data_IF_878575147458
#
_entry.id   IF_878575147458
#
_cell.length_a   1.000
_cell.length_b   1.000
_cell.length_c   1.000
_cell.angle_alpha   90.00
_cell.angle_beta   90.00
_cell.angle_gamma   90.00
#
_symmetry.space_group_name_H-M   'P 1'
#
loop_
_entity.id
_entity.type
_entity.pdbx_description
1 polymer ?
#
# COMPACT_ATOMS: atom_id res chain seq x y z
N UNK A 1 9.23 -4.42 19.75
CA UNK A 1 10.13 -4.43 18.69
C UNK A 1 9.74 -3.77 17.15
N UNK A 2 9.71 -2.83 16.82
CA UNK A 2 8.72 -2.63 15.35
C UNK A 2 8.90 -3.76 14.57
N UNK A 3 7.94 -3.72 14.07
CA UNK A 3 8.02 -4.91 12.69
C UNK A 3 7.85 -4.35 11.42
N UNK A 4 6.81 -3.31 11.30
CA UNK A 4 7.18 -2.62 10.15
C UNK A 4 7.25 -1.14 9.81
N UNK A 5 7.95 -0.81 8.93
CA UNK A 5 7.16 0.70 8.66
C UNK A 5 7.18 0.51 7.05
N UNK A 6 5.72 1.40 6.51
CA UNK A 6 5.64 1.56 5.05
C UNK A 6 4.99 2.76 4.69
N UNK A 7 5.35 3.33 3.44
CA UNK A 7 4.83 4.36 3.03
C UNK A 7 4.06 4.31 1.72
N UNK A 8 2.96 4.69 1.24
CA UNK A 8 2.15 4.80 0.85
C UNK A 8 2.20 5.81 -0.15
N UNK A 9 2.18 6.23 -1.59
CA UNK A 9 2.50 7.57 -1.87
C UNK A 9 2.03 7.17 -3.72
N UNK A 10 0.86 7.79 -3.85
CA UNK A 10 0.34 8.22 -5.48
C UNK A 10 -0.28 9.37 -5.85
N UNK A 11 -1.10 9.54 -6.61
CA UNK A 11 -2.57 10.77 -6.79
C UNK A 11 -3.24 10.45 -5.89
N UNK A 12 -3.69 12.11 -5.45
CA UNK A 12 -5.12 11.94 -4.96
C UNK A 12 -6.44 11.65 -6.00
N UNK A 13 -7.00 10.15 -5.58
CA UNK A 13 -7.96 9.06 -6.11
C UNK A 13 -7.10 7.89 -5.91
N UNK A 14 -6.09 7.37 -6.03
CA UNK A 14 -5.69 6.25 -6.07
C UNK A 14 -5.96 5.49 -4.50
N UNK A 15 -6.42 6.17 -3.95
CA UNK A 15 -6.92 5.90 -2.71
C UNK A 15 -5.62 5.12 -1.67
N UNK A 16 -4.82 5.91 -1.77
CA UNK A 16 -3.49 5.39 -1.24
C UNK A 16 -4.10 5.49 0.74
N UNK A 17 -4.52 6.53 1.26
CA UNK A 17 -4.58 6.91 2.29
C UNK A 17 -5.50 6.09 2.45
N UNK A 18 -6.67 5.26 1.91
CA UNK A 18 -7.65 4.04 2.51
C UNK A 18 -6.99 2.99 2.59
N UNK A 19 -5.61 2.70 1.52
CA UNK A 19 -5.25 1.20 1.79
C UNK A 19 -4.59 1.41 3.10
N UNK A 20 -3.87 2.40 3.53
CA UNK A 20 -2.92 2.68 4.68
C UNK A 20 -3.55 2.33 6.06
N UNK A 21 -4.88 3.28 6.02
CA UNK A 21 -5.81 3.02 7.27
C UNK A 21 -6.01 1.75 7.22
N UNK A 22 -6.79 1.10 6.06
CA UNK A 22 -7.23 -0.44 6.19
C UNK A 22 -6.11 -1.41 7.11
N UNK A 23 -5.12 -1.02 6.24
CA UNK A 23 -3.74 -2.22 6.68
C UNK A 23 -3.64 -1.70 8.34
N UNK A 24 -3.46 -0.41 8.80
CA UNK A 24 -3.18 0.05 10.15
C UNK A 24 -4.46 -0.69 10.69
N UNK A 25 -5.54 -0.67 10.36
CA UNK A 25 -6.91 -0.55 11.19
C UNK A 25 -6.81 -2.58 11.11
N UNK A 26 -6.66 -3.41 10.57
CA UNK A 26 -6.33 -4.91 9.87
C UNK A 26 -5.49 -5.27 11.40
N UNK A 27 -4.32 -4.13 11.58
CA UNK A 27 -3.47 -5.11 11.96
C UNK A 27 -3.66 -4.57 13.62
N UNK A 28 -4.41 -3.42 14.15
CA UNK A 28 -5.01 -3.30 15.54
C UNK A 28 -6.24 -3.98 15.58
N UNK A 29 -7.24 -4.09 15.19
CA UNK A 29 -8.71 -5.05 15.67
C UNK A 29 -8.34 -6.56 15.52
N UNK A 30 -7.48 -6.46 14.63
CA UNK A 30 -7.42 -8.10 14.23
C UNK A 30 -6.31 -9.03 14.39
N UNK A 31 -4.91 -8.35 14.49
CA UNK A 31 -3.87 -9.10 14.76
C UNK A 31 -2.98 -8.79 16.24
N UNK A 32 -3.69 -8.21 17.18
CA UNK A 32 -3.03 -7.94 18.20
C UNK A 32 -1.73 -6.89 18.24
N UNK A 33 -1.52 -6.11 17.09
CA UNK A 33 -0.52 -5.29 16.95
C UNK A 33 -0.86 -3.29 17.24
N UNK A 34 -0.22 -3.04 17.40
CA UNK A 34 0.13 -1.35 17.39
C UNK A 34 0.32 -0.58 16.19
N UNK A 35 -0.25 0.15 15.49
CA UNK A 35 -0.13 0.77 14.47
C UNK A 35 -0.74 2.46 14.39
N UNK A 36 0.36 2.97 13.87
CA UNK A 36 0.30 4.68 14.10
C UNK A 36 0.19 4.75 12.58
N UNK A 37 -0.75 5.55 12.11
CA UNK A 37 -1.13 6.04 10.44
C UNK A 37 -0.87 7.71 10.71
N UNK A 38 -0.19 8.49 9.78
CA UNK A 38 0.07 9.65 9.58
C UNK A 38 -0.51 10.25 8.03
N UNK A 39 -0.41 11.44 7.73
CA UNK A 39 -0.37 11.31 6.50
C UNK A 39 -0.12 12.90 5.79
N UNK A 40 0.84 13.26 4.95
CA UNK A 40 1.10 14.72 4.99
C UNK A 40 0.17 15.10 3.83
N UNK A 41 -0.62 16.04 4.22
CA UNK A 41 -1.49 16.94 2.83
C UNK A 41 -0.77 18.41 3.07
N UNK A 42 -0.02 18.71 2.03
CA UNK A 42 0.00 20.28 1.88
C UNK A 42 -0.77 21.02 0.82
N UNK A 43 0.66 21.47 -0.07
CA UNK A 43 -0.64 21.97 -1.47
C UNK A 43 -0.89 20.46 -2.07
N UNK A 44 -0.58 19.81 -2.34
CA UNK A 44 -0.86 18.11 -3.08
C UNK A 44 -2.62 17.76 -3.05
N UNK A 45 -3.10 18.94 -2.52
CA UNK A 45 -4.74 18.09 -2.31
C UNK A 45 -5.24 18.90 -3.32
N UNK A 46 -4.50 19.99 -4.08
CA UNK A 46 -4.88 20.52 -5.74
C UNK A 46 -4.12 20.16 -6.96
N UNK A 47 -3.21 18.96 -6.42
CA UNK A 47 -1.84 18.26 -7.22
C UNK A 47 -1.03 17.97 -6.91
N UNK A 48 -0.19 17.19 -6.73
CA UNK A 48 0.77 16.43 -5.88
C UNK A 48 1.17 15.00 -5.61
N UNK A 49 2.37 14.48 -5.43
CA UNK A 49 2.17 13.09 -4.60
C UNK A 49 1.55 13.11 -3.01
N UNK A 50 0.76 12.66 -3.09
CA UNK A 50 0.12 12.35 -1.48
C UNK A 50 1.17 11.09 -1.22
N UNK A 51 1.32 11.19 0.37
CA UNK A 51 2.02 10.29 1.25
C UNK A 51 0.89 10.14 2.89
N UNK A 52 0.84 8.57 2.52
CA UNK A 52 0.72 8.02 3.81
C UNK A 52 1.29 7.11 4.29
N UNK A 53 1.99 7.49 5.60
CA UNK A 53 2.71 6.77 6.61
C UNK A 53 1.86 5.55 7.23
N UNK A 54 2.74 4.24 7.71
CA UNK A 54 2.22 3.24 8.37
C UNK A 54 3.60 2.66 9.45
N UNK A 55 3.48 2.68 10.42
CA UNK A 55 4.27 2.15 11.55
C UNK A 55 3.47 0.67 12.37
N UNK A 56 3.78 -0.58 11.94
CA UNK A 56 3.05 -1.42 12.57
C UNK A 56 4.33 -2.20 13.29
N UNK A 57 4.13 -2.73 14.71
CA UNK A 57 4.96 -2.60 16.22
C UNK A 57 4.08 -3.71 17.01
N UNK A 58 4.56 -4.54 17.73
CA UNK A 58 4.23 -5.53 18.63
C UNK A 58 4.24 -4.79 20.46
N UNK A 59 4.71 -3.71 20.41
CA UNK A 59 5.37 -2.50 21.40
C UNK A 59 4.76 -1.07 21.24
N UNK A 60 4.75 -0.41 22.17
CA UNK A 60 3.95 0.97 21.59
C UNK A 60 5.15 1.55 20.85
N UNK A 61 4.33 2.71 20.40
CA UNK A 61 5.36 3.74 19.27
C UNK A 61 5.66 5.03 19.60
N UNK A 62 6.45 4.77 20.41
CA UNK A 62 7.04 6.73 20.39
C UNK A 62 7.39 7.53 19.33
N UNK A 63 7.42 7.04 18.35
CA UNK A 63 7.89 8.32 17.12
C UNK A 63 7.16 8.12 15.92
N UNK A 64 6.02 8.58 15.73
CA UNK A 64 5.16 8.76 14.39
C UNK A 64 5.03 9.03 13.14
N UNK A 65 6.44 9.00 13.05
CA UNK A 65 7.27 9.26 11.65
C UNK A 65 8.35 8.22 10.75
N UNK A 66 7.98 7.94 9.69
CA UNK A 66 8.54 7.48 8.92
C UNK A 66 9.80 7.96 7.68
N UNK A 67 11.09 7.49 8.25
CA UNK A 67 12.25 8.32 7.61
C UNK A 67 12.98 7.34 6.72
N UNK A 68 12.86 5.76 7.10
CA UNK A 68 13.73 4.70 6.46
C UNK A 68 12.37 3.35 6.06
N UNK A 69 11.59 3.70 5.11
CA UNK A 69 10.57 2.35 5.85
C UNK A 69 11.10 1.13 4.92
N UNK A 70 10.75 -0.08 5.29
CA UNK A 70 11.06 -1.35 4.68
C UNK A 70 9.88 -1.36 3.61
N UNK A 71 8.95 -0.89 3.26
CA UNK A 71 7.72 -1.09 2.25
C UNK A 71 7.86 0.27 1.66
N UNK A 72 8.33 0.28 0.63
CA UNK A 72 7.39 2.14 -0.25
C UNK A 72 6.85 1.61 -1.48
N UNK A 73 5.70 2.24 -1.05
CA UNK A 73 4.89 1.81 -2.67
C UNK A 73 4.54 3.43 -2.91
N UNK A 74 5.12 3.20 -4.86
CA UNK A 74 4.75 4.39 -5.33
C UNK A 74 3.69 3.83 -6.76
N UNK A 75 2.78 4.92 -7.00
CA UNK A 75 1.47 4.89 -7.41
C UNK A 75 1.85 5.66 -8.93
N UNK A 76 2.63 6.73 -8.76
CA UNK A 76 2.44 7.88 -10.20
C UNK A 76 4.23 7.92 -10.09
N UNK A 77 4.40 8.30 -11.38
CA UNK A 77 5.68 9.18 -11.70
C UNK A 77 6.76 9.71 -10.52
N UNK A 78 5.55 10.99 -10.07
CA UNK A 78 5.61 12.04 -9.21
C UNK A 78 5.78 11.14 -7.92
N UNK A 79 5.12 10.49 -6.91
CA UNK A 79 5.39 9.98 -5.94
C UNK A 79 6.84 9.05 -6.18
N UNK A 80 7.47 8.35 -7.53
CA UNK A 80 8.54 7.74 -7.56
C UNK A 80 9.69 8.47 -6.91
N UNK A 81 9.24 9.66 -8.27
CA UNK A 81 10.36 10.84 -8.32
C UNK A 81 10.78 11.53 -6.83
N UNK A 82 9.70 11.71 -6.06
CA UNK A 82 10.05 12.43 -4.82
C UNK A 82 10.56 11.38 -3.55
N UNK A 83 10.27 10.37 -4.01
CA UNK A 83 10.50 9.21 -2.75
C UNK A 83 11.40 7.84 -2.92
N UNK A 84 11.67 7.78 -3.72
CA UNK A 84 11.93 6.17 -4.25
C UNK A 84 13.59 6.03 -3.76
N UNK A 85 14.14 6.83 -3.31
CA UNK A 85 15.48 6.86 -2.37
C UNK A 85 15.24 7.21 -0.99
N UNK A 86 14.01 6.98 -0.64
CA UNK A 86 14.01 6.80 0.84
C UNK A 86 14.00 5.50 1.82
N UNK A 87 13.58 4.44 0.40
CA UNK A 87 12.95 3.23 1.19
C UNK A 87 15.04 2.59 1.80
N UNK A 88 14.85 1.34 2.64
CA UNK A 88 15.93 1.36 3.52
C UNK A 88 16.30 0.41 2.72
N UNK A 89 17.65 0.22 2.73
CA UNK A 89 18.94 -0.95 1.96
C UNK A 89 18.11 -1.93 2.61
N UNK A 90 17.85 -3.11 1.39
CA UNK A 90 17.16 -4.08 1.51
C UNK A 90 15.27 -4.31 1.18
N UNK A 91 15.06 -3.08 1.42
CA UNK A 91 13.78 -2.83 1.45
C UNK A 91 12.79 -3.18 0.14
N UNK A 92 11.59 -2.77 0.15
CA UNK A 92 10.68 -2.98 -0.92
C UNK A 92 10.66 -2.09 -1.42
N UNK A 93 9.87 -2.20 -2.73
CA UNK A 93 9.84 -0.75 -3.26
C UNK A 93 8.78 -1.31 -4.55
N UNK A 94 7.43 -0.49 -4.42
CA UNK A 94 6.49 -1.77 -5.10
C UNK A 94 5.86 0.00 -5.80
N UNK A 95 5.96 -0.55 -7.54
CA UNK A 95 5.56 0.32 -8.33
C UNK A 95 4.44 -0.28 -9.06
N UNK A 96 3.78 0.54 -10.19
CA UNK A 96 2.76 0.33 -10.86
C UNK A 96 3.15 0.58 -12.71
N UNK A 97 3.70 0.10 -13.77
CA UNK A 97 4.12 -0.31 -14.46
C UNK A 97 3.61 0.45 -15.56
N UNK A 98 1.96 0.52 -15.17
CA UNK A 98 1.40 1.59 -16.17
C UNK A 98 1.62 3.26 -16.05
N UNK A 99 1.81 3.55 -14.61
CA UNK A 99 2.11 4.63 -14.14
C UNK A 99 3.50 5.35 -13.82
N UNK A 100 4.60 4.38 -13.35
CA UNK A 100 6.01 4.57 -13.00
C UNK A 100 6.36 3.47 -14.15
N UNK A 101 7.83 4.72 -14.88
CA UNK A 101 8.83 4.15 -15.47
C UNK A 101 10.17 4.35 -14.14
N UNK A 102 11.07 3.40 -13.71
CA UNK A 102 11.93 3.17 -13.14
C UNK A 102 12.94 3.73 -13.70
N UNK A 103 13.95 4.25 -13.55
CA UNK A 103 15.07 4.95 -14.24
C UNK A 103 16.30 4.53 -12.86
N UNK A 104 16.25 4.25 -12.07
CA UNK A 104 17.42 4.11 -10.84
C UNK A 104 17.11 3.09 -10.05
N UNK A 105 18.16 2.34 -10.27
CA UNK A 105 18.46 0.79 -9.24
C UNK A 105 18.64 1.96 -8.22
N UNK A 106 17.62 1.50 -7.08
CA UNK A 106 17.72 1.85 -5.42
C UNK A 106 18.31 0.57 -4.86
N UNK A 107 18.74 0.85 -3.53
CA UNK A 107 19.71 -0.38 -2.90
C UNK A 107 17.87 -1.01 -2.10
N UNK A 108 17.28 -1.76 -3.07
CA UNK A 108 15.93 -1.98 -2.51
C UNK A 108 15.39 -3.11 -3.38
N UNK A 109 14.65 -4.13 -3.07
CA UNK A 109 13.99 -5.15 -3.74
C UNK A 109 12.73 -3.93 -4.77
N UNK A 110 13.07 -3.96 -5.94
CA UNK A 110 12.37 -2.87 -6.78
C UNK A 110 11.14 -3.85 -7.71
N UNK A 111 9.81 -4.00 -7.38
CA UNK A 111 9.05 -5.11 -8.08
C UNK A 111 8.14 -3.87 -8.58
N UNK A 112 7.70 -4.02 -9.79
CA UNK A 112 7.19 -3.36 -11.07
C UNK A 112 5.93 -4.43 -11.52
N UNK A 113 4.58 -3.72 -10.55
CA UNK A 113 3.39 -4.70 -10.89
C UNK A 113 2.70 -4.18 -11.90
N UNK A 114 2.41 -4.90 -13.05
CA UNK A 114 0.85 -4.61 -13.89
C UNK A 114 -0.72 -4.16 -13.04
N UNK A 115 -0.50 -3.63 -12.13
CA UNK A 115 -1.47 -3.70 -11.37
C UNK A 115 -2.79 -3.03 -11.91
N UNK A 116 -2.60 -1.48 -12.89
CA UNK A 116 -3.52 -0.96 -13.00
C UNK A 116 -4.02 -1.61 -14.56
N UNK A 117 -3.47 -2.72 -14.89
CA UNK A 117 -3.89 -2.84 -16.35
C UNK A 117 -4.66 -4.54 -15.65
N UNK A 118 -3.89 -5.01 -14.80
CA UNK A 118 -4.63 -6.09 -14.68
C UNK A 118 -6.19 -5.78 -13.88
N UNK A 119 -6.01 -5.02 -13.46
CA UNK A 119 -7.38 -4.91 -12.73
C UNK A 119 -8.45 -4.57 -14.07
N UNK A 120 -7.81 -3.82 -15.01
CA UNK A 120 -8.56 -3.14 -16.02
C UNK A 120 -9.05 -4.24 -16.89
N UNK A 121 -8.54 -5.21 -17.06
CA UNK A 121 -8.61 -6.95 -17.51
C UNK A 121 -9.63 -7.50 -16.98
N UNK A 122 -9.43 -7.79 -15.39
CA UNK A 122 -10.24 -8.73 -14.91
C UNK A 122 -11.34 -7.87 -14.40
N UNK A 123 -11.19 -6.83 -14.42
CA UNK A 123 -12.34 -6.36 -13.27
C UNK A 123 -13.27 -5.22 -13.85
N UNK A 124 -12.54 -4.32 -14.60
CA UNK A 124 -13.02 -3.43 -15.50
C UNK A 124 -13.08 -2.02 -14.65
N UNK A 125 -13.20 -1.78 -13.76
CA UNK A 125 -12.87 -0.94 -11.99
C UNK A 125 -11.98 -0.17 -11.84
N UNK A 126 -11.42 0.86 -11.87
CA UNK A 126 -10.50 1.42 -11.36
C UNK A 126 -10.52 1.69 -9.75
N UNK A 127 -11.70 1.67 -9.73
CA UNK A 127 -12.13 2.15 -8.08
C UNK A 127 -11.70 1.23 -7.06
N UNK A 128 -11.10 -0.19 -6.96
CA UNK A 128 -10.44 -0.79 -6.52
C UNK A 128 -8.87 -1.13 -6.62
N UNK A 129 -8.29 -0.19 -7.47
CA UNK A 129 -6.46 -0.06 -7.23
C UNK A 129 -6.45 -0.27 -6.08
N UNK A 130 -6.72 0.78 -4.78
CA UNK A 130 -6.07 0.68 -3.57
C UNK A 130 -5.77 -0.93 -2.90
N UNK A 131 -7.30 -1.50 -3.02
CA UNK A 131 -7.64 -2.71 -2.07
C UNK A 131 -6.56 -3.65 -3.11
N UNK A 132 -6.78 -3.77 -4.52
CA UNK A 132 -5.79 -4.51 -5.21
C UNK A 132 -4.23 -4.49 -5.02
N UNK A 133 -3.86 -3.42 -4.96
CA UNK A 133 -2.50 -3.17 -4.21
C UNK A 133 -1.91 -3.51 -3.03
N UNK A 134 -2.87 -3.29 -2.09
CA UNK A 134 -3.23 -3.89 -0.85
C UNK A 134 -2.58 -5.60 -0.74
N UNK A 135 -3.55 -6.07 -1.93
CA UNK A 135 -3.57 -7.20 -1.72
C UNK A 135 -2.10 -7.70 -2.17
N UNK A 136 -1.51 -7.29 -3.15
CA UNK A 136 -0.42 -7.30 -3.74
C UNK A 136 0.89 -7.26 -2.63
N UNK A 137 0.98 -6.04 -2.03
CA UNK A 137 1.51 -6.17 -0.71
C UNK A 137 1.78 -7.12 0.29
N UNK A 138 0.31 -7.27 0.53
CA UNK A 138 0.40 -8.29 1.66
C UNK A 138 1.09 -9.92 1.41
N UNK A 139 0.45 -10.13 0.46
CA UNK A 139 1.28 -11.86 -0.61
C UNK A 139 3.17 -11.47 -0.17
N UNK A 140 3.72 -10.24 -0.28
CA UNK A 140 5.36 -9.72 -0.24
C UNK A 140 5.59 -9.67 1.07
N UNK A 141 4.34 -9.21 1.91
CA UNK A 141 5.35 -8.79 3.94
C UNK A 141 4.03 -9.82 4.24
N UNK A 142 4.85 -10.51 5.30
CA UNK A 142 3.90 -11.05 6.46
C UNK A 142 3.52 -9.80 7.34
N UNK A 143 2.55 -9.50 7.20
CA UNK A 143 2.42 -8.61 8.38
C UNK A 143 0.91 -8.37 8.93
N UNK A 144 -0.24 -8.81 8.20
CA UNK A 144 -1.60 -9.19 8.42
C UNK A 144 -2.12 -10.16 7.82
N UNK A 145 -2.79 -10.78 8.02
CA UNK A 145 -3.63 -11.91 7.24
C UNK A 145 -4.54 -11.41 6.33
N UNK A 146 -4.59 -11.90 5.26
CA UNK A 146 -5.82 -11.41 4.35
C UNK A 146 -7.35 -11.39 5.15
N UNK A 147 -7.83 -11.99 5.73
CA UNK A 147 -8.91 -12.63 6.40
C UNK A 147 -8.96 -10.95 7.28
N UNK A 148 -8.10 -10.86 8.02
CA UNK A 148 -7.95 -9.49 8.65
C UNK A 148 -8.81 -8.02 8.25
N UNK A 149 -7.86 -7.96 6.80
CA UNK A 149 -8.54 -7.33 6.03
C UNK A 149 -9.90 -7.50 5.38
N UNK A 150 -10.33 -8.45 5.02
CA UNK A 150 -11.69 -8.60 4.65
C UNK A 150 -12.82 -8.59 5.73
N UNK A 151 -12.29 -8.26 7.33
CA UNK A 151 -13.29 -8.62 7.93
C UNK A 151 -13.16 -6.51 7.99
N UNK A 152 -12.17 -5.66 7.50
CA UNK A 152 -12.30 -4.15 7.63
C UNK A 152 -13.21 -3.77 6.43
N UNK A 153 -13.15 -4.50 5.38
CA UNK A 153 -13.49 -4.16 4.22
C UNK A 153 -15.19 -4.47 4.14
N UNK A 154 -15.48 -5.29 4.97
CA UNK A 154 -17.11 -5.59 5.61
C UNK A 154 -17.81 -4.77 6.66
N UNK A 155 -17.16 -3.79 7.05
CA UNK A 155 -17.29 -2.35 8.13
C UNK A 155 -16.91 -1.29 7.31
N UNK A 156 -16.54 -1.09 6.16
CA UNK A 156 -16.29 0.28 5.50
C UNK A 156 -16.85 0.48 4.26
N UNK A 157 -16.82 -0.72 3.36
CA UNK A 157 -17.38 -0.42 2.03
C UNK A 157 -18.37 -1.14 2.02
N UNK A 158 -19.66 -0.03 1.52
CA UNK A 158 -20.59 -0.88 1.16
C UNK A 158 -21.50 -1.98 0.37
N UNK A 159 -22.37 -2.56 0.96
CA UNK A 159 -22.13 -4.35 0.29
C UNK A 159 -22.34 -4.31 -0.93
N UNK A 160 -22.60 -2.97 -2.03
CA UNK A 160 -22.52 -2.92 -3.28
C UNK A 160 -21.62 -3.06 -3.79
N UNK A 161 -20.57 -2.82 -2.98
CA UNK A 161 -18.88 -2.76 -3.61
C UNK A 161 -17.73 -4.07 -3.17
N UNK A 162 -18.53 -4.78 -2.08
CA UNK A 162 -17.77 -5.58 -1.15
C UNK A 162 -16.99 -6.98 -2.05
N UNK A 163 -18.27 -7.67 -2.69
CA UNK A 163 -18.02 -8.27 -3.80
C UNK A 163 -16.70 -8.36 -4.78
N UNK A 164 -16.51 -6.63 -5.46
CA UNK A 164 -15.34 -6.44 -6.16
C UNK A 164 -14.48 -6.04 -5.44
N UNK A 165 -14.16 -5.88 -4.16
CA UNK A 165 -13.16 -5.31 -3.36
C UNK A 165 -12.56 -6.75 -3.11
N UNK A 166 -13.15 -7.82 -2.71
CA UNK A 166 -12.71 -9.28 -2.06
C UNK A 166 -12.31 -9.96 -3.45
N UNK A 167 -12.89 -9.58 -4.57
CA UNK A 167 -12.29 -10.20 -5.96
C UNK A 167 -10.91 -9.39 -6.37
N UNK A 168 -10.64 -7.95 -5.58
CA UNK A 168 -9.40 -6.90 -5.98
C UNK A 168 -8.59 -7.83 -5.09
N UNK A 169 -8.73 -8.01 -3.82
CA UNK A 169 -7.71 -8.33 -2.83
C UNK A 169 -7.28 -9.90 -3.23
N UNK A 170 -8.22 -10.40 -3.63
CA UNK A 170 -7.43 -11.73 -3.82
C UNK A 170 -6.72 -11.80 -5.19
N UNK A 171 -7.32 -10.94 -6.30
CA UNK A 171 -5.83 -10.73 -7.53
C UNK A 171 -4.52 -10.22 -6.98
N UNK A 172 -5.12 -9.27 -6.12
CA UNK A 172 -4.14 -8.55 -6.21
C UNK A 172 -2.85 -9.47 -4.91
N UNK A 173 -3.38 -10.19 -4.36
CA UNK A 173 -2.59 -11.16 -4.01
C UNK A 173 -2.10 -12.49 -4.69
N UNK A 174 -2.61 -12.40 -5.95
CA UNK A 174 -2.33 -13.76 -6.77
C UNK A 174 -0.85 -13.04 -7.53
N UNK A 175 -1.26 -11.89 -8.34
CA UNK A 175 -0.09 -11.11 -8.57
C UNK A 175 0.90 -11.15 -7.89
N UNK A 176 1.15 -10.37 -6.62
CA UNK A 176 1.81 -10.41 -5.89
C UNK A 176 3.10 -11.31 -5.43
N UNK A 177 1.86 -12.70 -5.14
CA UNK A 177 2.69 -14.02 -4.85
C UNK A 177 3.75 -14.21 -5.99
N UNK A 178 3.72 -13.91 -7.90
CA UNK A 178 4.94 -14.48 -8.35
C UNK A 178 5.86 -13.39 -8.26
N UNK A 179 5.81 -12.14 -7.73
CA UNK A 179 6.67 -11.53 -7.32
C UNK A 179 7.54 -11.59 -5.71
N UNK A 180 7.34 -12.34 -5.36
CA UNK A 180 7.86 -12.93 -3.83
C UNK A 180 9.55 -12.83 -3.98
#
# INVERSE_FOLDING_TARGET
MERCRLVFSGSGGQGVITAAVILAESAVLYEDLIAVQTQSYGPEARGGATRSDVIIADSEIYFPKVNQPNVLVCLTQEAYNKFYSIVRPGGLLITDTRFVKTWKKVDARQKELPMYQTIMEKIGKPIVFNIFMLGSLISMVDLVKPESIMKILETRIPSAFLEMNRQALRLGMELGAQFN
#
